data_IF_659125353885
#
_entry.id   IF_659125353885
#
_cell.length_a   1.000
_cell.length_b   1.000
_cell.length_c   1.000
_cell.angle_alpha   90.00
_cell.angle_beta   90.00
_cell.angle_gamma   90.00
#
_symmetry.space_group_name_H-M   'P 1'
#
loop_
_entity.id
_entity.type
_entity.pdbx_description
1 polymer ?
#
# COMPACT_ATOMS: atom_id res chain seq x y z
N UNK A 1 -45.29 13.89 -53.24
CA UNK A 1 -44.41 14.67 -53.69
C UNK A 1 -43.17 14.50 -52.71
N UNK A 2 -42.24 13.17 -52.95
CA UNK A 2 -40.84 12.87 -52.90
C UNK A 2 -40.11 13.21 -52.11
N UNK A 3 -39.72 12.23 -51.32
CA UNK A 3 -38.63 11.39 -50.89
C UNK A 3 -37.33 12.38 -51.21
N UNK A 4 -36.66 12.52 -50.41
CA UNK A 4 -35.31 12.19 -50.17
C UNK A 4 -34.42 11.68 -48.68
N UNK A 5 -34.38 10.59 -49.02
CA UNK A 5 -33.63 9.34 -47.93
C UNK A 5 -31.55 9.77 -48.33
N UNK A 6 -31.22 10.83 -47.71
CA UNK A 6 -29.72 10.55 -48.09
C UNK A 6 -29.05 9.94 -46.54
N UNK A 7 -29.02 8.57 -47.17
CA UNK A 7 -27.44 7.71 -46.75
C UNK A 7 -26.56 8.34 -45.95
N UNK A 8 -26.29 8.58 -44.76
CA UNK A 8 -25.11 8.82 -44.67
C UNK A 8 -24.21 7.78 -43.94
N UNK A 9 -24.19 7.09 -44.92
CA UNK A 9 -23.00 5.73 -44.40
C UNK A 9 -21.93 6.01 -44.68
N UNK A 10 -21.29 6.51 -43.74
CA UNK A 10 -19.74 6.21 -43.68
C UNK A 10 -18.52 6.76 -42.67
N UNK A 11 -18.19 5.81 -42.35
CA UNK A 11 -16.73 5.46 -41.86
C UNK A 11 -16.60 5.67 -40.67
N UNK A 12 -16.14 4.46 -40.23
CA UNK A 12 -16.50 3.88 -38.56
C UNK A 12 -14.96 2.77 -39.54
N UNK A 13 -14.09 3.81 -39.82
CA UNK A 13 -12.26 3.29 -40.37
C UNK A 13 -11.55 2.78 -39.12
N UNK A 14 -11.69 1.45 -38.90
CA UNK A 14 -10.47 0.78 -38.85
C UNK A 14 -9.41 1.54 -37.76
N UNK A 15 -9.50 1.13 -36.44
CA UNK A 15 -8.14 1.20 -35.31
C UNK A 15 -8.46 -0.50 -35.52
N UNK A 16 -7.79 -1.10 -36.42
CA UNK A 16 -7.40 -2.03 -37.09
C UNK A 16 -5.35 -1.67 -36.46
N UNK A 17 -5.06 -2.22 -35.14
CA UNK A 17 -4.20 -2.12 -34.72
C UNK A 17 -3.32 -3.58 -34.61
N UNK A 18 -2.67 -3.39 -35.63
CA UNK A 18 -1.85 -4.84 -35.69
C UNK A 18 -1.21 -5.38 -35.22
N UNK A 19 -1.87 -6.81 -34.56
CA UNK A 19 -0.78 -7.26 -33.38
C UNK A 19 0.28 -7.68 -32.85
N UNK A 20 0.91 -7.20 -34.03
CA UNK A 20 2.58 -7.79 -34.40
C UNK A 20 3.50 -6.89 -34.64
N UNK A 21 3.43 -5.71 -33.97
CA UNK A 21 4.84 -4.77 -34.57
C UNK A 21 5.10 -5.18 -33.08
N UNK A 22 6.66 -6.37 -33.57
CA UNK A 22 7.63 -6.05 -32.28
C UNK A 22 8.09 -4.88 -31.56
N UNK A 23 7.55 -4.12 -30.61
CA UNK A 23 8.45 -2.90 -30.27
C UNK A 23 9.91 -2.89 -30.78
N UNK A 24 10.23 -2.26 -31.34
CA UNK A 24 11.84 -2.21 -31.82
C UNK A 24 12.59 -1.26 -30.50
N UNK A 25 13.25 -2.10 -29.56
CA UNK A 25 13.46 -1.52 -28.69
C UNK A 25 14.61 -0.46 -29.12
N UNK A 26 14.60 1.29 -28.80
CA UNK A 26 15.88 1.93 -28.48
C UNK A 26 17.00 1.26 -28.04
N UNK A 27 18.16 1.10 -28.58
CA UNK A 27 19.35 1.16 -28.30
C UNK A 27 20.06 1.66 -26.76
N UNK A 28 19.86 1.21 -25.71
CA UNK A 28 19.30 1.65 -24.83
C UNK A 28 18.43 0.94 -23.75
N UNK A 29 17.53 0.56 -24.15
CA UNK A 29 16.38 0.01 -23.37
C UNK A 29 16.79 -0.61 -22.36
N UNK A 30 16.25 -0.29 -20.66
CA UNK A 30 16.71 -0.45 -19.50
C UNK A 30 15.89 -2.60 -19.97
N UNK A 31 17.14 -3.03 -19.27
CA UNK A 31 17.10 -4.91 -19.18
C UNK A 31 16.17 -4.75 -17.36
N UNK A 32 15.41 -5.83 -18.31
CA UNK A 32 14.59 -5.98 -16.56
C UNK A 32 15.83 -6.85 -15.74
N UNK A 33 16.19 -6.35 -14.74
CA UNK A 33 16.95 -7.14 -13.69
C UNK A 33 16.19 -7.66 -12.67
N UNK A 34 16.56 -8.87 -12.32
CA UNK A 34 15.98 -9.87 -11.08
C UNK A 34 17.06 -9.67 -10.10
N UNK A 35 16.37 -8.94 -8.68
CA UNK A 35 16.97 -9.03 -7.20
C UNK A 35 16.19 -10.04 -6.36
N UNK A 36 16.93 -10.83 -5.60
CA UNK A 36 16.31 -11.78 -4.71
C UNK A 36 15.95 -10.75 -3.56
N UNK A 37 15.08 -10.64 -2.98
CA UNK A 37 15.04 -9.48 -1.73
C UNK A 37 15.21 -10.81 -0.33
N UNK A 38 15.67 -9.78 0.87
CA UNK A 38 16.13 -10.72 1.61
C UNK A 38 14.99 -11.39 2.43
N UNK A 39 14.92 -12.44 2.98
CA UNK A 39 13.64 -12.70 3.84
C UNK A 39 13.52 -11.91 5.29
N UNK A 40 11.91 -11.14 5.11
CA UNK A 40 11.72 -10.66 6.21
C UNK A 40 11.73 -11.29 7.66
N UNK A 41 12.80 -11.08 8.11
CA UNK A 41 12.71 -11.78 9.51
C UNK A 41 12.33 -10.90 10.92
N UNK A 42 12.20 -9.61 10.78
CA UNK A 42 11.98 -9.36 12.26
C UNK A 42 10.19 -9.26 12.47
N UNK A 43 9.98 -9.81 13.54
CA UNK A 43 8.60 -10.03 14.02
C UNK A 43 8.80 -9.18 15.13
N UNK A 44 7.35 -8.46 15.57
CA UNK A 44 6.92 -7.83 16.53
C UNK A 44 6.59 -9.10 17.81
N UNK A 45 6.87 -8.24 19.11
CA UNK A 45 7.01 -9.27 20.29
C UNK A 45 5.49 -10.17 20.11
N UNK A 46 5.70 -11.61 20.53
CA UNK A 46 4.76 -12.26 20.58
C UNK A 46 4.07 -12.36 21.80
N UNK A 47 3.70 -11.13 22.15
CA UNK A 47 2.47 -10.64 23.23
C UNK A 47 1.00 -10.27 22.36
N UNK A 48 -0.18 -10.40 23.05
CA UNK A 48 -1.37 -9.06 23.06
C UNK A 48 -1.09 -7.84 22.59
N UNK A 49 -0.09 -7.60 22.63
CA UNK A 49 -0.07 -5.82 21.94
C UNK A 49 0.44 -6.32 20.72
N UNK A 50 1.51 -7.02 20.54
CA UNK A 50 2.39 -7.37 19.63
C UNK A 50 1.70 -8.08 18.64
N UNK A 51 0.57 -8.81 18.74
CA UNK A 51 -0.64 -9.40 17.97
C UNK A 51 -1.57 -8.41 17.49
N UNK A 52 -1.80 -7.80 18.24
CA UNK A 52 -2.75 -6.41 17.77
C UNK A 52 -2.04 -5.86 16.66
N UNK A 53 -0.98 -5.26 16.91
CA UNK A 53 -0.29 -4.34 15.69
C UNK A 53 0.10 -4.81 14.53
N UNK A 54 0.62 -6.36 14.71
CA UNK A 54 1.09 -7.08 13.36
C UNK A 54 -0.46 -7.23 13.24
N UNK A 55 -1.26 -7.52 13.46
CA UNK A 55 -3.09 -7.71 12.59
C UNK A 55 -3.55 -6.69 11.82
N UNK A 56 -3.21 -5.20 12.69
CA UNK A 56 -3.35 -4.12 12.08
C UNK A 56 -2.93 -2.79 11.15
N UNK A 57 -1.56 -3.31 11.16
CA UNK A 57 -0.64 -2.86 10.57
C UNK A 57 0.38 -3.12 9.49
N UNK A 58 0.84 -4.45 9.66
CA UNK A 58 1.52 -4.92 9.10
C UNK A 58 0.69 -5.22 7.44
N UNK A 59 -0.15 -5.11 7.29
CA UNK A 59 -0.49 -5.03 6.00
C UNK A 59 -0.16 -4.33 5.03
N UNK A 60 0.49 -3.04 5.53
CA UNK A 60 1.36 -2.19 4.54
C UNK A 60 2.24 -1.95 5.31
N UNK A 61 2.67 -2.02 6.69
CA UNK A 61 3.96 -1.52 7.16
C UNK A 61 4.80 -2.66 7.49
N UNK A 62 6.17 -3.13 7.20
CA UNK A 62 6.91 -4.12 8.46
C UNK A 62 7.02 -3.84 9.32
N UNK A 63 7.37 -4.94 9.91
CA UNK A 63 7.37 -5.17 11.33
C UNK A 63 8.60 -4.04 11.70
N UNK A 64 9.79 -4.53 11.28
CA UNK A 64 10.90 -3.79 11.10
C UNK A 64 10.47 -1.92 11.09
N UNK A 65 9.95 -1.27 10.53
CA UNK A 65 9.52 -0.02 10.50
C UNK A 65 8.83 -0.08 11.65
N UNK A 66 7.82 -0.33 12.30
CA UNK A 66 7.20 -0.45 13.27
C UNK A 66 8.28 -0.63 14.60
N UNK A 67 8.53 -1.29 14.32
CA UNK A 67 9.25 -1.57 15.93
C UNK A 67 10.82 -0.75 16.45
N UNK A 68 10.96 0.40 15.04
CA UNK A 68 12.34 1.31 15.08
C UNK A 68 11.90 2.63 14.94
N UNK A 69 10.36 3.12 15.15
CA UNK A 69 10.14 4.10 15.60
C UNK A 69 10.70 4.50 16.84
N UNK A 70 11.17 6.35 17.30
CA UNK A 70 11.41 6.80 18.31
C UNK A 70 10.29 6.53 19.05
N UNK A 71 10.70 6.36 20.42
CA UNK A 71 10.24 6.56 21.50
C UNK A 71 9.04 7.83 21.12
N UNK A 72 7.43 7.87 21.40
CA UNK A 72 6.41 8.57 21.18
C UNK A 72 5.77 8.61 22.19
N UNK A 73 4.82 9.47 22.77
CA UNK A 73 4.18 9.82 23.36
C UNK A 73 2.61 8.63 22.93
N UNK A 74 1.85 8.90 23.87
CA UNK A 74 0.52 7.99 23.45
C UNK A 74 -0.58 9.33 22.67
N UNK A 75 -0.49 10.23 22.58
CA UNK A 75 -0.68 11.22 21.95
C UNK A 75 -0.41 11.38 20.57
N UNK A 76 0.82 11.27 20.17
CA UNK A 76 1.74 11.34 19.20
C UNK A 76 1.10 9.97 18.16
N UNK A 77 1.20 8.82 19.09
CA UNK A 77 0.57 8.07 18.34
C UNK A 77 -0.84 7.86 17.91
N UNK A 78 -1.71 8.34 18.85
CA UNK A 78 -3.45 8.58 18.85
C UNK A 78 -3.39 9.37 17.25
N UNK A 79 -2.46 10.15 17.30
CA UNK A 79 -2.40 11.78 15.90
C UNK A 79 -1.47 10.83 15.05
N UNK A 80 -1.01 9.70 15.15
CA UNK A 80 -0.29 8.91 13.81
C UNK A 80 -1.35 7.55 13.24
N UNK A 81 -2.05 6.94 14.20
CA UNK A 81 -2.95 6.01 13.59
C UNK A 81 -4.49 6.62 13.31
N UNK A 82 -5.11 8.01 13.69
CA UNK A 82 -6.15 8.42 12.66
C UNK A 82 -5.81 8.81 11.98
N UNK A 83 -4.02 9.17 11.73
CA UNK A 83 -3.93 9.56 10.00
C UNK A 83 -3.71 8.36 9.63
N UNK A 84 -3.43 7.28 10.06
CA UNK A 84 -3.66 5.72 8.99
C UNK A 84 -4.96 5.74 8.43
N UNK A 85 -5.45 5.99 9.44
CA UNK A 85 -7.51 5.59 9.40
C UNK A 85 -8.28 6.37 8.00
N UNK A 86 -7.67 8.00 8.52
CA UNK A 86 -8.25 8.97 7.56
C UNK A 86 -7.70 9.32 6.74
N UNK A 87 -6.44 9.64 6.52
CA UNK A 87 -5.28 9.89 5.49
C UNK A 87 -5.13 8.76 4.11
N UNK A 88 -5.20 7.39 4.92
CA UNK A 88 -4.46 6.30 4.13
C UNK A 88 -5.44 5.15 3.94
N UNK A 89 -7.02 5.01 4.80
CA UNK A 89 -8.05 4.39 4.88
C UNK A 89 -7.48 3.14 5.00
N UNK A 90 -6.74 3.33 6.40
CA UNK A 90 -6.49 2.22 6.96
C UNK A 90 -7.20 1.14 7.67
N UNK A 91 -7.56 -0.26 7.60
CA UNK A 91 -8.96 -0.17 7.76
C UNK A 91 -9.07 -0.68 9.54
N UNK A 92 -9.10 0.31 9.99
CA UNK A 92 -8.88 0.65 11.82
C UNK A 92 -10.49 1.30 12.02
N UNK A 93 -11.51 1.27 12.82
CA UNK A 93 -12.30 1.79 13.55
C UNK A 93 -12.09 2.66 14.41
N UNK A 94 -12.95 3.68 14.21
CA UNK A 94 -12.31 4.96 15.61
C UNK A 94 -12.56 3.93 16.90
N UNK A 95 -13.22 2.87 17.34
CA UNK A 95 -13.45 2.16 18.46
C UNK A 95 -12.30 0.97 18.82
N UNK A 96 -11.55 0.88 17.73
CA UNK A 96 -9.81 0.20 17.68
C UNK A 96 -8.93 0.94 18.37
N UNK A 97 -8.62 1.95 18.02
CA UNK A 97 -7.76 3.75 18.26
C UNK A 97 -7.12 3.01 19.39
N UNK A 98 -7.90 3.37 20.29
CA UNK A 98 -7.41 3.67 21.46
C UNK A 98 -6.76 2.13 22.23
N UNK A 99 -7.33 1.16 21.47
CA UNK A 99 -6.39 0.09 21.72
C UNK A 99 -5.40 -0.42 21.32
N UNK A 100 -5.17 -0.09 19.85
CA UNK A 100 -3.71 -0.22 19.22
C UNK A 100 -2.98 1.00 19.50
N UNK A 101 -3.49 2.14 20.09
CA UNK A 101 -2.36 3.31 20.71
C UNK A 101 -1.64 2.67 22.25
N UNK A 102 -2.46 1.90 23.05
CA UNK A 102 -2.38 1.25 23.89
C UNK A 102 -1.29 0.06 24.12
N UNK A 103 -1.60 -0.30 22.85
CA UNK A 103 -0.17 -1.81 22.19
C UNK A 103 1.16 -1.06 21.81
N UNK A 104 0.78 -0.25 20.91
CA UNK A 104 2.63 0.68 20.44
C UNK A 104 3.19 1.26 21.77
N UNK A 105 2.39 2.01 22.78
CA UNK A 105 3.15 2.45 23.99
C UNK A 105 3.67 1.34 24.68
N UNK A 106 2.80 0.31 24.92
CA UNK A 106 3.34 -0.86 25.82
C UNK A 106 4.63 -1.57 24.88
N UNK A 107 4.70 -1.37 23.54
CA UNK A 107 5.83 -2.57 22.66
C UNK A 107 7.00 -1.34 23.03
N UNK A 108 7.01 0.29 22.80
CA UNK A 108 8.03 0.68 22.65
C UNK A 108 8.45 0.70 24.11
N UNK A 109 7.75 -0.09 25.32
CA UNK A 109 8.17 -0.23 27.04
C UNK A 109 9.35 -1.66 27.07
N UNK A 110 9.14 -2.41 25.95
CA UNK A 110 9.55 -3.34 25.50
C UNK A 110 10.62 -4.08 24.84
N UNK A 111 10.74 -2.96 23.94
CA UNK A 111 12.10 -2.95 23.12
C UNK A 111 13.15 -2.36 22.81
N UNK A 112 14.41 -3.38 23.09
CA UNK A 112 15.57 -3.15 23.40
C UNK A 112 16.24 -1.85 22.66
N UNK A 113 16.61 -1.28 22.94
CA UNK A 113 17.58 0.39 22.72
C UNK A 113 18.56 -0.33 21.88
N UNK A 114 18.31 0.00 20.30
CA UNK A 114 18.98 -0.48 19.85
C UNK A 114 20.45 0.50 19.50
#
# INVERSE_FOLDING_TARGET
MRALVITGLALLAACSAEPNATPTQPNGALQPISITLPAETAALPATPAGELVTQRCTACHSADMIARQPPMSAEKWQATVTKMREAYHAPITPADEPAIVAALVTMQGTTPAH
#
